data_IF_056718158100
#
_entry.id   IF_056718158100
#
_cell.length_a   1.000
_cell.length_b   1.000
_cell.length_c   1.000
_cell.angle_alpha   90.00
_cell.angle_beta   90.00
_cell.angle_gamma   90.00
#
_symmetry.space_group_name_H-M   'P 1'
#
loop_
_entity.id
_entity.type
_entity.pdbx_description
1 polymer ?
#
# COMPACT_ATOMS: atom_id res chain seq x y z
N UNK A 1 -10.03 0.37 16.41
CA UNK A 1 -9.13 -1.01 16.92
C UNK A 1 -9.61 -1.90 15.69
N UNK A 2 -8.67 -2.30 15.65
CA UNK A 2 -9.27 -3.87 14.22
C UNK A 2 -9.51 -4.90 14.40
N UNK A 3 -10.83 -5.51 14.57
CA UNK A 3 -11.57 -6.62 15.18
C UNK A 3 -11.80 -7.68 13.72
N UNK A 4 -11.57 -8.61 13.15
CA UNK A 4 -11.61 -9.92 12.79
C UNK A 4 -12.98 -9.64 11.94
N UNK A 5 -14.15 -8.89 12.24
CA UNK A 5 -15.12 -8.71 11.92
C UNK A 5 -15.61 -7.64 11.38
N UNK A 6 -14.61 -6.96 11.77
CA UNK A 6 -14.60 -5.59 10.75
C UNK A 6 -13.48 -5.60 9.39
N UNK A 7 -12.54 -6.25 9.84
CA UNK A 7 -11.46 -6.65 8.24
C UNK A 7 -12.17 -8.02 7.33
N UNK A 8 -13.35 -8.83 7.95
CA UNK A 8 -14.07 -9.46 7.69
C UNK A 8 -14.83 -8.57 6.28
N UNK A 9 -15.40 -7.77 6.80
CA UNK A 9 -16.66 -6.75 6.07
C UNK A 9 -15.78 -5.97 5.15
N UNK A 10 -14.64 -5.37 5.54
CA UNK A 10 -13.56 -5.10 4.94
C UNK A 10 -13.50 -5.66 3.36
N UNK A 11 -12.75 -6.84 3.54
CA UNK A 11 -12.43 -7.80 2.75
C UNK A 11 -13.58 -8.40 1.89
N UNK A 12 -14.87 -8.36 2.18
CA UNK A 12 -16.05 -8.74 1.55
C UNK A 12 -16.58 -7.47 0.45
N UNK A 13 -16.39 -6.26 1.13
CA UNK A 13 -16.11 -5.34 0.25
C UNK A 13 -15.54 -4.52 -1.21
N UNK A 14 -14.48 -5.55 -0.72
CA UNK A 14 -13.30 -4.80 -1.64
C UNK A 14 -13.65 -5.49 -3.06
N UNK A 15 -13.87 -6.86 -3.30
CA UNK A 15 -14.12 -7.34 -4.85
C UNK A 15 -15.16 -6.57 -5.16
N UNK A 16 -16.39 -6.05 -4.84
CA UNK A 16 -17.53 -4.62 -5.43
C UNK A 16 -17.17 -3.90 -5.69
N UNK A 17 -16.42 -3.22 -4.84
CA UNK A 17 -15.54 -1.67 -5.28
C UNK A 17 -14.66 -2.19 -6.57
N UNK A 18 -13.34 -2.70 -6.63
CA UNK A 18 -12.67 -3.01 -7.57
C UNK A 18 -13.97 -3.53 -8.85
N UNK A 19 -14.38 -4.36 -8.67
CA UNK A 19 -15.93 -4.70 -10.14
C UNK A 19 -16.35 -3.16 -10.71
N UNK A 20 -16.95 -2.47 -9.52
CA UNK A 20 -17.84 -1.47 -9.95
C UNK A 20 -16.62 -0.21 -10.58
N UNK A 21 -15.53 -0.21 -9.70
CA UNK A 21 -14.25 1.03 -10.63
C UNK A 21 -13.97 0.40 -11.64
N UNK A 22 -13.64 -0.81 -12.20
CA UNK A 22 -13.47 -1.69 -13.49
C UNK A 22 -14.88 -1.10 -14.53
N UNK A 23 -16.34 -1.28 -14.28
CA UNK A 23 -17.35 -1.38 -14.86
C UNK A 23 -17.32 0.21 -15.09
N UNK A 24 -17.38 0.82 -14.39
CA UNK A 24 -17.45 2.85 -14.60
C UNK A 24 -15.91 3.04 -15.81
N UNK A 25 -14.73 2.27 -15.28
CA UNK A 25 -13.69 2.79 -16.14
C UNK A 25 -13.69 2.32 -17.39
N UNK A 26 -14.46 1.39 -17.99
CA UNK A 26 -14.73 0.49 -19.25
C UNK A 26 -16.34 0.89 -19.75
N UNK A 27 -17.09 2.38 -18.77
CA UNK A 27 -18.30 2.29 -19.62
C UNK A 27 -18.68 3.03 -20.48
N UNK A 28 -18.67 2.32 -21.78
CA UNK A 28 -18.72 2.65 -23.41
C UNK A 28 -19.51 4.12 -23.38
N UNK A 29 -20.54 4.41 -22.78
CA UNK A 29 -21.14 5.44 -22.58
C UNK A 29 -21.04 6.96 -21.85
N UNK A 30 -19.64 6.64 -20.87
CA UNK A 30 -19.72 7.92 -20.63
C UNK A 30 -18.24 8.62 -21.13
N UNK A 31 -17.35 7.33 -21.51
CA UNK A 31 -16.37 7.70 -22.65
C UNK A 31 -16.93 8.60 -23.99
N UNK A 32 -17.91 8.02 -24.74
CA UNK A 32 -18.63 8.57 -26.00
C UNK A 32 -18.99 9.88 -25.07
N UNK A 33 -19.87 9.98 -24.12
CA UNK A 33 -20.10 11.47 -23.74
C UNK A 33 -19.33 12.43 -23.04
N UNK A 34 -18.36 11.89 -22.54
CA UNK A 34 -16.76 12.90 -22.38
C UNK A 34 -16.37 13.53 -23.99
N UNK A 35 -16.30 12.10 -25.25
CA UNK A 35 -15.46 12.62 -26.13
C UNK A 35 -16.54 13.18 -27.18
N UNK A 36 -17.66 13.48 -26.69
CA UNK A 36 -18.78 14.22 -27.81
C UNK A 36 -18.21 15.64 -27.46
N UNK A 37 -18.47 15.24 -25.73
CA UNK A 37 -18.31 17.22 -25.22
C UNK A 37 -16.53 17.43 -26.02
N UNK A 38 -15.87 17.01 -25.74
CA UNK A 38 -14.49 17.25 -26.41
C UNK A 38 -14.44 17.83 -27.55
N UNK A 39 -15.21 17.23 -28.17
CA UNK A 39 -15.68 17.59 -30.31
C UNK A 39 -16.51 18.41 -30.66
N UNK A 40 -17.27 19.24 -29.20
CA UNK A 40 -18.41 19.99 -29.30
C UNK A 40 -17.53 21.47 -29.44
N UNK A 41 -18.25 22.47 -30.18
CA UNK A 41 -18.16 23.86 -29.98
C UNK A 41 -18.12 24.38 -28.30
N UNK A 42 -18.96 23.88 -27.50
CA UNK A 42 -18.37 24.31 -25.99
C UNK A 42 -17.31 23.90 -25.45
N UNK A 43 -16.42 22.77 -25.70
CA UNK A 43 -15.34 22.71 -25.25
C UNK A 43 -14.09 24.33 -25.29
N UNK A 44 -14.29 24.48 -26.33
CA UNK A 44 -13.34 25.77 -26.43
C UNK A 44 -13.56 26.98 -25.33
N UNK A 45 -15.05 27.12 -25.30
CA UNK A 45 -15.52 28.03 -23.96
C UNK A 45 -14.98 27.45 -22.52
N UNK A 46 -14.65 25.90 -22.40
CA UNK A 46 -14.09 25.82 -20.99
C UNK A 46 -12.22 26.22 -20.65
N UNK A 47 -12.81 26.46 -19.11
CA UNK A 47 -11.18 26.77 -18.61
C UNK A 47 -9.96 25.88 -18.81
N UNK A 48 -8.93 26.03 -18.90
CA UNK A 48 -7.84 24.91 -18.98
C UNK A 48 -8.56 24.28 -17.63
N UNK A 49 -8.29 24.52 -16.71
CA UNK A 49 -8.55 23.43 -15.44
C UNK A 49 -10.00 22.15 -15.97
N UNK A 50 -10.86 22.95 -17.05
CA UNK A 50 -11.98 21.96 -17.27
C UNK A 50 -11.75 21.09 -18.26
N UNK A 51 -10.79 22.14 -19.05
CA UNK A 51 -10.25 21.21 -20.23
C UNK A 51 -9.34 20.09 -20.05
N UNK A 52 -8.76 19.97 -19.10
CA UNK A 52 -7.32 18.87 -18.59
C UNK A 52 -8.29 18.16 -17.66
N UNK A 53 -9.22 18.42 -17.35
CA UNK A 53 -10.49 17.56 -16.19
C UNK A 53 -11.11 16.36 -17.22
N UNK A 54 -11.22 17.06 -18.72
CA UNK A 54 -11.71 15.94 -19.84
C UNK A 54 -10.80 15.19 -20.53
N UNK A 55 -9.43 15.96 -20.57
CA UNK A 55 -8.05 15.59 -21.24
C UNK A 55 -7.71 14.03 -20.24
N UNK A 56 -7.89 14.22 -18.76
CA UNK A 56 -7.16 13.24 -17.49
C UNK A 56 -8.39 12.22 -17.88
N UNK A 57 -9.60 12.15 -17.68
CA UNK A 57 -11.15 11.31 -18.00
C UNK A 57 -10.47 10.71 -19.01
N UNK A 58 -10.20 10.85 -20.21
CA UNK A 58 -10.11 10.23 -21.21
C UNK A 58 -8.90 9.38 -21.00
N UNK A 59 -7.96 9.65 -20.94
CA UNK A 59 -6.80 9.17 -20.15
C UNK A 59 -7.42 8.11 -18.91
N UNK A 60 -7.86 8.30 -18.18
CA UNK A 60 -8.44 7.10 -17.19
C UNK A 60 -9.02 6.18 -17.95
N UNK A 61 -10.05 6.76 -18.91
CA UNK A 61 -10.61 5.26 -19.38
C UNK A 61 -9.93 4.56 -20.44
N UNK A 62 -9.06 5.16 -20.92
CA UNK A 62 -7.96 4.19 -22.24
C UNK A 62 -7.12 3.28 -20.97
N UNK A 63 -6.67 3.66 -19.66
CA UNK A 63 -5.95 3.29 -18.78
C UNK A 63 -6.66 2.13 -17.81
N UNK A 64 -8.25 2.08 -18.11
CA UNK A 64 -8.70 1.11 -17.39
C UNK A 64 -9.75 0.15 -18.96
N UNK A 65 -8.59 0.22 -19.86
CA UNK A 65 -8.66 -0.45 -21.34
C UNK A 65 -10.07 -0.81 -21.57
N UNK A 66 -10.61 0.58 -21.97
CA UNK A 66 -11.68 0.91 -22.47
C UNK A 66 -11.44 0.15 -24.37
N UNK A 67 -10.27 0.23 -24.76
CA UNK A 67 -10.61 -0.28 -26.28
C UNK A 67 -10.12 -1.32 -26.44
N UNK A 68 -9.70 -2.57 -25.20
CA UNK A 68 -9.28 -3.76 -25.68
C UNK A 68 -10.71 -4.28 -25.84
N UNK A 69 -10.67 -5.58 -26.48
CA UNK A 69 -11.52 -6.56 -27.00
C UNK A 69 -11.78 -7.00 -25.60
N UNK A 70 -13.34 -7.98 -25.50
CA UNK A 70 -14.37 -8.37 -24.77
C UNK A 70 -13.31 -9.15 -23.89
N UNK A 71 -12.59 -9.99 -24.51
CA UNK A 71 -12.00 -11.27 -23.40
C UNK A 71 -10.59 -10.39 -22.70
N UNK A 72 -10.13 -9.68 -23.20
CA UNK A 72 -9.22 -9.09 -22.24
C UNK A 72 -9.48 -7.93 -21.85
N UNK A 73 -11.19 -7.11 -21.71
CA UNK A 73 -11.22 -6.11 -20.88
C UNK A 73 -11.69 -6.81 -19.50
N UNK A 74 -12.51 -8.55 -19.49
CA UNK A 74 -12.43 -9.28 -18.58
C UNK A 74 -11.23 -9.83 -18.39
N UNK A 75 -10.23 -9.50 -18.46
CA UNK A 75 -9.19 -10.32 -17.58
C UNK A 75 -8.21 -9.54 -16.93
N UNK A 76 -8.49 -7.82 -17.87
CA UNK A 76 -8.04 -7.13 -16.88
C UNK A 76 -9.19 -6.60 -15.50
N UNK A 77 -9.88 -6.86 -15.68
CA UNK A 77 -10.70 -6.68 -14.40
C UNK A 77 -11.09 -7.89 -13.22
N UNK A 78 -10.51 -8.91 -13.86
CA UNK A 78 -10.04 -10.19 -12.91
C UNK A 78 -8.89 -9.54 -12.49
N UNK A 79 -7.88 -9.45 -13.31
CA UNK A 79 -6.41 -8.66 -12.56
C UNK A 79 -6.65 -7.55 -11.31
N UNK A 80 -7.41 -6.32 -11.73
CA UNK A 80 -7.80 -5.46 -10.99
C UNK A 80 -8.33 -6.33 -9.32
N UNK A 81 -9.60 -7.08 -9.57
CA UNK A 81 -10.00 -7.72 -8.72
C UNK A 81 -8.44 -8.30 -7.63
N UNK A 82 -7.79 -9.37 -8.43
CA UNK A 82 -6.53 -9.81 -7.75
C UNK A 82 -5.98 -8.81 -7.30
N UNK A 83 -5.34 -8.02 -7.42
CA UNK A 83 -4.59 -6.59 -6.96
C UNK A 83 -4.81 -6.19 -6.10
N UNK A 84 -6.19 -5.78 -5.76
CA UNK A 84 -6.89 -5.47 -4.40
C UNK A 84 -6.74 -6.58 -3.65
N UNK A 85 -6.82 -7.57 -3.41
CA UNK A 85 -6.96 -8.73 -2.78
C UNK A 85 -5.86 -8.78 -2.17
N UNK A 86 -4.69 -8.60 -3.05
CA UNK A 86 -3.16 -9.32 -2.77
C UNK A 86 -2.09 -8.16 -1.80
N UNK A 87 -3.39 -6.57 -2.11
CA UNK A 87 -2.78 -5.57 -1.73
C UNK A 87 -3.50 -5.21 0.04
N UNK A 88 -4.83 -5.78 0.06
CA UNK A 88 -5.06 -5.83 1.38
C UNK A 88 -4.51 -7.05 2.24
N UNK A 89 -4.34 -8.14 1.55
CA UNK A 89 -3.68 -9.44 2.36
C UNK A 89 -2.30 -8.91 2.74
N UNK A 90 -1.44 -8.17 1.72
CA UNK A 90 -0.04 -7.47 2.22
C UNK A 90 -0.08 -6.85 3.48
N UNK A 91 -0.94 -5.42 3.31
CA UNK A 91 -1.29 -5.05 4.09
C UNK A 91 -1.35 -5.54 6.21
N UNK A 92 -2.38 -6.17 5.59
CA UNK A 92 -2.77 -7.12 6.90
C UNK A 92 -1.51 -7.99 7.44
N UNK A 93 -0.80 -8.70 6.50
CA UNK A 93 0.10 -9.22 6.82
C UNK A 93 1.40 -8.63 7.55
N UNK A 94 1.75 -7.31 7.21
CA UNK A 94 2.26 -6.42 7.82
C UNK A 94 2.10 -5.94 9.24
N UNK A 95 0.52 -5.63 9.10
CA UNK A 95 -0.51 -5.17 10.42
C UNK A 95 0.22 -6.15 11.88
N UNK A 96 -0.44 -7.44 11.46
CA UNK A 96 -0.41 -8.38 12.44
C UNK A 96 0.97 -8.96 12.78
N UNK A 97 1.57 -8.96 11.75
CA UNK A 97 3.45 -8.79 12.16
C UNK A 97 3.96 -8.26 13.20
N UNK A 98 3.66 -6.77 12.84
CA UNK A 98 4.08 -5.82 13.65
C UNK A 98 3.07 -5.50 15.15
N UNK A 99 2.19 -6.31 15.44
CA UNK A 99 1.38 -6.09 16.73
C UNK A 99 1.42 -7.32 17.30
N UNK A 100 2.33 -8.60 16.65
CA UNK A 100 2.95 -10.03 17.54
C UNK A 100 3.89 -9.62 18.00
N UNK A 101 4.98 -8.92 17.78
CA UNK A 101 5.80 -8.61 18.80
C UNK A 101 5.86 -7.48 19.51
N UNK A 102 6.33 -8.19 20.81
CA UNK A 102 6.65 -7.48 21.94
C UNK A 102 7.31 -8.08 22.95
N UNK A 103 8.42 -6.85 23.68
CA UNK A 103 9.73 -6.93 24.70
C UNK A 103 9.06 -6.20 25.76
N UNK A 104 8.46 -7.54 26.73
CA UNK A 104 8.77 -6.99 27.97
C UNK A 104 10.23 -6.66 28.57
N UNK A 105 10.35 -5.44 29.19
CA UNK A 105 11.27 -5.24 29.82
C UNK A 105 11.22 -4.98 31.51
N UNK A 106 12.03 -5.58 32.51
CA UNK A 106 11.91 -5.91 34.07
C UNK A 106 12.85 -4.34 34.41
N UNK A 107 13.64 -4.20 33.86
CA UNK A 107 14.95 -3.43 34.43
C UNK A 107 15.25 -2.04 33.60
N UNK A 108 14.59 -1.53 33.93
CA UNK A 108 14.94 0.15 33.74
C UNK A 108 16.42 0.88 33.01
N UNK A 109 17.46 -0.22 33.54
CA UNK A 109 18.98 -0.03 33.27
C UNK A 109 19.09 -0.55 31.96
N UNK A 110 18.15 -1.42 30.96
CA UNK A 110 18.12 -1.69 29.80
C UNK A 110 17.34 -0.77 29.13
N UNK A 111 16.52 0.43 29.17
CA UNK A 111 16.37 1.05 28.63
C UNK A 111 16.90 2.59 28.65
N UNK A 112 18.48 2.57 29.27
CA UNK A 112 19.09 3.75 29.63
C UNK A 112 19.21 4.43 28.17
N UNK A 113 19.60 5.84 28.26
CA UNK A 113 19.15 6.90 27.21
C UNK A 113 17.99 7.04 26.58
N UNK A 114 16.73 6.52 26.68
CA UNK A 114 15.62 6.52 26.89
C UNK A 114 15.33 8.05 27.22
N UNK A 115 14.05 8.79 26.25
CA UNK A 115 13.65 9.78 26.96
C UNK A 115 12.69 9.61 28.01
N UNK A 116 12.23 10.39 29.19
CA UNK A 116 10.82 10.09 29.91
C UNK A 116 9.65 9.93 29.00
N UNK A 117 9.57 10.78 27.90
CA UNK A 117 8.22 10.24 27.28
C UNK A 117 8.46 9.02 26.76
N UNK A 118 9.40 8.30 26.19
CA UNK A 118 9.35 7.12 25.74
C UNK A 118 9.37 6.05 26.80
N UNK A 119 9.76 6.23 27.95
CA UNK A 119 9.32 5.34 29.03
C UNK A 119 8.02 5.40 29.88
N UNK A 120 7.64 6.53 29.70
CA UNK A 120 6.15 6.98 29.85
C UNK A 120 5.08 6.25 29.09
N UNK A 121 5.28 5.85 27.71
CA UNK A 121 5.00 4.66 26.48
C UNK A 121 4.96 3.87 27.00
N UNK A 122 6.05 3.30 27.34
CA UNK A 122 6.52 1.68 27.53
C UNK A 122 5.77 1.24 28.51
N UNK A 123 5.87 2.21 30.05
CA UNK A 123 4.89 1.82 30.92
C UNK A 123 3.45 1.67 30.34
N UNK A 124 3.02 2.57 29.76
CA UNK A 124 1.55 2.29 29.70
C UNK A 124 1.41 1.28 28.42
N UNK A 125 2.15 0.87 27.67
CA UNK A 125 1.83 -0.31 26.94
C UNK A 125 1.91 -1.62 27.91
N UNK A 126 2.72 -1.98 28.88
CA UNK A 126 2.51 -2.89 29.70
C UNK A 126 1.70 -2.77 30.99
N UNK A 127 0.97 -1.72 31.00
CA UNK A 127 -0.25 -1.47 31.87
C UNK A 127 -1.31 -1.53 30.85
N UNK A 128 -1.63 -1.75 29.76
CA UNK A 128 -3.02 -2.15 28.88
C UNK A 128 -2.89 -3.73 28.62
N UNK A 129 -1.87 -4.47 28.75
CA UNK A 129 -1.74 -5.42 28.96
C UNK A 129 -1.79 -6.50 30.23
N UNK A 130 -2.46 -7.01 30.38
CA UNK A 130 -3.07 -7.14 32.00
C UNK A 130 -1.90 -8.96 31.76
N UNK A 131 -1.31 -8.92 31.00
CA UNK A 131 -1.07 -10.88 30.69
C UNK A 131 0.96 -10.39 30.82
N UNK A 132 1.26 -8.94 30.92
CA UNK A 132 2.66 -8.55 30.91
C UNK A 132 2.79 -8.24 32.56
N UNK A 133 3.72 -9.58 33.29
CA UNK A 133 4.47 -8.84 34.18
C UNK A 133 5.28 -8.31 34.29
N UNK A 134 5.68 -7.24 33.66
CA UNK A 134 7.07 -6.40 33.67
C UNK A 134 6.74 -4.96 33.58
N UNK A 135 7.41 -3.70 33.72
CA UNK A 135 7.12 -2.25 34.01
C UNK A 135 7.29 -1.67 32.75
N UNK A 136 7.82 -2.17 31.72
CA UNK A 136 7.76 -1.93 30.40
C UNK A 136 7.55 -2.79 29.23
N UNK A 137 6.92 -2.22 28.42
CA UNK A 137 6.60 -3.15 27.50
C UNK A 137 7.08 -2.48 26.10
N UNK A 138 8.17 -3.06 25.29
CA UNK A 138 8.67 -2.46 23.58
C UNK A 138 7.74 -3.00 22.88
N UNK A 139 7.19 -2.08 21.62
CA UNK A 139 6.81 -2.97 20.50
C UNK A 139 7.43 -2.12 19.35
N UNK A 140 7.05 -2.82 18.13
CA UNK A 140 7.20 -2.56 16.66
C UNK A 140 6.93 -0.86 15.79
N UNK A 141 5.52 -0.78 16.62
CA UNK A 141 5.06 0.90 16.54
C UNK A 141 5.88 1.84 16.55
N UNK A 142 6.08 2.77 15.24
CA UNK A 142 7.00 3.80 14.66
C UNK A 142 7.48 4.39 16.09
N UNK A 143 7.30 5.48 16.82
CA UNK A 143 7.14 5.98 18.06
C UNK A 143 8.05 5.36 19.00
N UNK A 144 7.80 3.60 19.48
CA UNK A 144 8.63 3.14 20.69
C UNK A 144 9.69 2.62 19.25
N UNK A 145 9.90 2.27 17.98
CA UNK A 145 10.76 1.67 17.88
C UNK A 145 12.23 2.85 17.45
N UNK A 146 11.24 4.24 16.97
CA UNK A 146 12.38 4.96 16.62
C UNK A 146 13.22 5.80 18.00
N UNK A 147 12.42 5.92 19.57
CA UNK A 147 12.94 6.29 20.65
C UNK A 147 13.72 5.33 20.98
N UNK A 148 13.89 3.99 20.67
CA UNK A 148 14.95 3.04 21.03
C UNK A 148 16.14 3.20 19.90
N UNK A 149 15.84 3.37 19.19
CA UNK A 149 17.18 3.44 17.95
C UNK A 149 17.79 4.91 17.85
N UNK A 150 16.68 5.61 18.21
CA UNK A 150 18.04 7.20 18.31
C UNK A 150 18.12 6.94 19.75
N UNK A 151 18.11 6.90 20.61
CA UNK A 151 18.38 7.03 21.96
C UNK A 151 18.69 5.87 22.80
N UNK A 152 18.16 4.74 23.01
CA UNK A 152 19.06 3.92 23.81
C UNK A 152 20.50 3.92 23.66
N UNK A 153 21.20 3.34 24.84
CA UNK A 153 22.42 3.07 25.06
C UNK A 153 22.50 1.67 24.67
N UNK A 154 22.07 0.49 25.07
CA UNK A 154 22.20 -0.92 24.68
C UNK A 154 22.14 -1.26 23.30
N UNK A 155 22.84 -1.66 22.72
CA UNK A 155 23.12 -1.58 21.16
C UNK A 155 22.60 -2.95 20.90
N UNK A 156 22.74 -3.83 21.75
CA UNK A 156 21.80 -5.27 21.51
C UNK A 156 20.22 -5.17 21.56
N UNK A 157 19.89 -4.29 22.39
CA UNK A 157 18.33 -3.89 22.32
C UNK A 157 18.57 -3.22 20.83
N UNK A 158 18.76 -2.23 20.64
CA UNK A 158 18.80 -1.99 19.02
C UNK A 158 18.59 -2.36 17.88
N UNK A 159 19.89 -3.75 18.00
CA UNK A 159 20.72 -4.92 16.85
C UNK A 159 19.11 -5.25 16.78
N UNK A 160 18.57 -6.08 18.14
CA UNK A 160 17.38 -7.01 18.13
C UNK A 160 15.77 -6.13 17.46
N UNK A 161 15.68 -4.86 17.89
CA UNK A 161 14.74 -4.15 17.42
C UNK A 161 14.71 -4.06 15.86
N UNK A 162 15.92 -3.64 15.62
CA UNK A 162 16.53 -3.46 14.15
C UNK A 162 15.88 -4.50 13.06
N UNK A 163 16.53 -5.56 13.41
CA UNK A 163 16.28 -6.69 12.84
C UNK A 163 14.68 -7.47 12.66
N UNK A 164 14.17 -7.37 14.04
CA UNK A 164 13.12 -7.84 14.06
C UNK A 164 11.91 -6.41 13.10
N UNK A 165 12.30 -4.92 12.96
CA UNK A 165 11.49 -4.43 12.40
C UNK A 165 11.67 -4.44 10.82
N UNK A 166 13.04 -4.64 10.65
CA UNK A 166 13.17 -5.16 9.07
C UNK A 166 12.94 -6.23 8.14
N UNK A 167 12.50 -7.06 8.90
CA UNK A 167 12.07 -8.49 8.40
C UNK A 167 10.97 -8.85 8.67
N UNK A 168 10.13 -7.85 9.08
CA UNK A 168 8.97 -7.57 9.24
C UNK A 168 8.14 -8.70 7.72
N UNK A 169 6.93 -9.41 8.13
CA UNK A 169 6.24 -9.50 7.15
C UNK A 169 7.10 -10.22 5.65
N UNK A 170 8.08 -10.75 5.83
CA UNK A 170 9.31 -11.52 4.87
C UNK A 170 9.45 -12.95 5.21
N UNK A 171 10.36 -13.33 4.32
CA UNK A 171 10.97 -14.49 4.62
C UNK A 171 11.69 -14.84 5.79
N UNK A 172 12.11 -13.96 6.55
CA UNK A 172 12.74 -14.00 7.19
C UNK A 172 12.29 -13.43 8.92
N UNK A 173 10.62 -13.44 8.77
CA UNK A 173 9.95 -13.26 9.82
C UNK A 173 9.52 -14.26 10.93
N UNK A 174 9.57 -13.63 12.15
CA UNK A 174 9.18 -14.99 13.36
C UNK A 174 8.24 -16.29 12.70
N UNK A 175 7.24 -15.81 12.14
CA UNK A 175 5.73 -16.87 11.71
C UNK A 175 5.78 -16.31 10.01
N UNK A 176 6.15 -17.59 9.23
CA UNK A 176 5.68 -17.76 7.73
C UNK A 176 4.34 -17.52 6.87
N UNK A 177 3.65 -17.86 8.13
CA UNK A 177 2.09 -17.33 7.55
C UNK A 177 1.98 -16.01 7.30
N UNK A 178 2.99 -15.03 7.36
CA UNK A 178 3.05 -13.06 7.44
C UNK A 178 4.14 -12.96 6.33
N UNK A 179 4.43 -14.00 5.50
CA UNK A 179 5.41 -13.65 4.54
C UNK A 179 4.67 -13.22 3.02
N UNK A 180 5.06 -11.98 2.93
CA UNK A 180 4.75 -11.46 1.52
C UNK A 180 5.42 -11.59 0.41
N UNK A 181 6.55 -12.46 0.38
CA UNK A 181 7.18 -12.82 -1.01
C UNK A 181 6.61 -13.09 -1.89
N UNK A 182 5.32 -13.92 -1.46
CA UNK A 182 4.50 -14.98 -2.78
C UNK A 182 3.44 -13.37 -3.54
N UNK A 183 3.19 -12.96 -2.45
CA UNK A 183 2.27 -11.37 -3.02
C UNK A 183 3.43 -10.68 -3.65
N UNK A 184 4.39 -10.37 -3.58
CA UNK A 184 4.97 -9.17 -4.13
C UNK A 184 5.56 -9.95 -5.48
N UNK A 185 5.85 -11.33 -5.60
CA UNK A 185 5.85 -12.36 -7.03
C UNK A 185 4.72 -12.28 -7.54
N UNK A 186 3.72 -12.32 -6.95
CA UNK A 186 2.33 -12.25 -8.21
C UNK A 186 1.93 -10.82 -8.70
N UNK A 187 2.27 -9.88 -7.44
CA UNK A 187 1.50 -8.32 -7.88
C UNK A 187 2.63 -8.27 -8.87
N UNK A 188 4.07 -8.41 -9.12
CA UNK A 188 4.42 -8.16 -9.95
C UNK A 188 4.17 -8.52 -11.30
N UNK A 189 4.29 -10.05 -11.18
CA UNK A 189 3.58 -10.91 -12.52
C UNK A 189 1.90 -10.02 -12.96
N UNK A 190 1.25 -9.90 -12.72
CA UNK A 190 0.01 -8.99 -12.57
C UNK A 190 0.23 -7.81 -13.27
N UNK A 191 1.34 -6.55 -12.40
CA UNK A 191 1.42 -5.43 -12.84
C UNK A 191 1.90 -5.72 -14.45
N UNK A 192 2.49 -6.38 -14.50
CA UNK A 192 3.20 -6.71 -15.84
C UNK A 192 2.15 -6.90 -17.18
N UNK A 193 1.72 -7.95 -16.52
CA UNK A 193 0.29 -8.38 -17.40
C UNK A 193 -0.46 -7.36 -17.43
N UNK A 194 -0.85 -6.31 -16.66
CA UNK A 194 -2.02 -5.18 -17.23
C UNK A 194 -1.00 -4.13 -17.68
N UNK A 195 0.44 -3.81 -17.83
CA UNK A 195 1.43 -3.10 -18.74
C UNK A 195 1.24 -3.82 -19.75
N UNK A 196 1.44 -4.68 -20.38
CA UNK A 196 1.25 -5.58 -21.69
C UNK A 196 -0.05 -5.48 -22.66
N UNK A 197 -1.15 -5.62 -21.52
CA UNK A 197 -2.57 -5.60 -22.17
C UNK A 197 -3.15 -3.99 -22.56
N UNK A 198 -2.43 -3.18 -21.64
CA UNK A 198 -2.65 -1.90 -22.22
C UNK A 198 -1.29 -0.84 -23.01
N UNK A 199 -0.56 -1.68 -23.48
CA UNK A 199 0.35 -1.50 -24.41
C UNK A 199 1.52 -1.05 -24.61
N UNK A 200 1.95 -0.92 -22.84
CA UNK A 200 2.81 -0.33 -22.58
C UNK A 200 4.12 -1.85 -22.13
N UNK A 201 5.28 -0.86 -22.23
CA UNK A 201 6.57 -1.47 -22.45
C UNK A 201 6.59 -2.53 -21.36
N UNK A 202 6.18 -1.35 -20.33
CA UNK A 202 6.64 -1.91 -18.56
C UNK A 202 5.22 -1.16 -17.57
N UNK A 203 5.16 -1.74 -16.39
CA UNK A 203 4.40 -1.20 -15.46
C UNK A 203 4.94 0.64 -14.78
N UNK A 204 6.27 0.24 -14.96
CA UNK A 204 6.66 1.81 -14.43
C UNK A 204 6.19 2.95 -15.46
N UNK A 205 6.41 2.88 -16.65
CA UNK A 205 5.78 3.48 -17.76
C UNK A 205 4.44 3.39 -17.84
N UNK A 206 3.70 2.71 -17.54
CA UNK A 206 2.19 2.30 -17.30
C UNK A 206 1.95 3.07 -16.37
N UNK A 207 2.59 3.61 -14.94
CA UNK A 207 2.48 4.46 -13.77
C UNK A 207 2.46 6.01 -14.04
N UNK A 208 3.52 5.97 -15.09
CA UNK A 208 3.91 7.61 -15.35
C UNK A 208 2.97 7.91 -16.40
N UNK A 209 2.16 7.43 -16.87
CA UNK A 209 1.36 7.78 -17.91
C UNK A 209 0.34 8.89 -17.12
N UNK A 210 -0.07 9.06 -16.02
CA UNK A 210 -0.48 10.18 -14.70
C UNK A 210 0.09 10.96 -14.09
N UNK A 211 1.48 11.01 -14.71
CA UNK A 211 2.44 11.21 -13.52
C UNK A 211 3.33 12.76 -14.61
N UNK A 212 3.86 13.44 -13.75
CA UNK A 212 4.94 14.64 -14.18
C UNK A 212 6.14 14.45 -15.16
N UNK A 213 6.55 13.00 -14.62
CA UNK A 213 7.79 12.72 -15.12
C UNK A 213 7.30 11.91 -16.66
N UNK A 214 8.07 11.84 -17.70
CA UNK A 214 7.86 11.39 -19.14
C UNK A 214 8.16 9.95 -19.33
N UNK A 215 8.67 9.80 -18.76
CA UNK A 215 9.47 7.98 -18.54
C UNK A 215 10.56 7.68 -17.42
N UNK A 216 10.93 6.37 -17.20
CA UNK A 216 11.44 5.83 -15.94
C UNK A 216 13.06 6.04 -16.38
N UNK A 217 13.81 6.54 -16.99
CA UNK A 217 15.04 7.07 -17.28
C UNK A 217 15.20 8.59 -16.86
N UNK A 218 14.51 9.41 -17.08
CA UNK A 218 13.77 10.68 -16.30
C UNK A 218 13.76 10.68 -14.96
N UNK A 219 13.13 9.57 -14.26
CA UNK A 219 12.94 9.32 -12.83
C UNK A 219 14.31 9.03 -11.94
N UNK A 220 15.08 8.36 -12.77
CA UNK A 220 16.48 7.57 -12.42
C UNK A 220 17.39 8.75 -12.52
N UNK A 221 17.57 9.34 -13.58
CA UNK A 221 18.63 10.36 -13.58
C UNK A 221 18.32 11.64 -12.57
N UNK A 222 16.83 11.59 -12.23
CA UNK A 222 16.70 13.24 -11.26
C UNK A 222 17.09 12.59 -9.63
N UNK A 223 17.44 11.55 -9.42
CA UNK A 223 17.56 11.03 -7.90
C UNK A 223 19.28 10.28 -7.64
N UNK A 224 20.22 10.57 -8.99
CA UNK A 224 21.69 9.79 -9.08
C UNK A 224 22.31 11.34 -8.88
#
# INVERSE_FOLDING_TARGET
MNTEALCNAYDACLPKLSEFGTEMGQNKDLCNLTKALMDSPEFETLTQAQKKTLENSMRGFQLSGIDLPADKQKRYGDIQQRLSELGSKFEQNMLDNTNAWSKPIANADELAGLPESALGMAKQAAAADDSIEAEYLLNLQIPCYLAVMMHADNRELREEMYRVYNTRASELCSDIKWDNTPIIEETLALRHEVAQLLGFDSYAHKSLATKMAKDPAAVSYTHL
#
